data_IF_366556350496
#
_entry.id   IF_366556350496
#
_cell.length_a   1.000
_cell.length_b   1.000
_cell.length_c   1.000
_cell.angle_alpha   90.00
_cell.angle_beta   90.00
_cell.angle_gamma   90.00
#
_symmetry.space_group_name_H-M   'P 1'
#
loop_
_entity.id
_entity.type
_entity.pdbx_description
1 polymer ?
#
# COMPACT_ATOMS: atom_id res chain seq x y z
N UNK A 1 2.13 -5.72 15.23
CA UNK A 1 1.58 -7.05 15.17
C UNK A 1 2.18 -7.74 16.29
N UNK A 2 3.49 -7.47 16.76
CA UNK A 2 5.10 -8.64 17.91
C UNK A 2 4.88 -9.95 16.84
N UNK A 3 4.85 -9.54 15.35
CA UNK A 3 5.63 -11.14 14.81
C UNK A 3 6.31 -10.66 13.77
N UNK A 4 6.81 -11.28 13.40
CA UNK A 4 8.57 -11.22 12.57
C UNK A 4 8.15 -12.03 11.43
N UNK A 5 7.59 -11.08 10.32
CA UNK A 5 7.20 -11.44 8.89
C UNK A 5 8.73 -12.03 8.08
N UNK A 6 8.55 -13.00 7.40
CA UNK A 6 9.71 -13.22 6.46
C UNK A 6 9.29 -12.49 5.24
N UNK A 7 10.60 -12.07 4.77
CA UNK A 7 10.25 -11.17 3.08
C UNK A 7 9.78 -11.49 2.25
N UNK A 8 9.91 -13.10 2.06
CA UNK A 8 9.61 -13.85 0.78
C UNK A 8 7.80 -13.86 0.96
N UNK A 9 7.52 -13.88 2.23
CA UNK A 9 5.80 -14.08 2.35
C UNK A 9 4.89 -12.65 2.04
N UNK A 10 6.01 -11.15 1.93
CA UNK A 10 5.76 -10.32 1.50
C UNK A 10 5.06 -10.43 -0.48
N UNK A 11 3.70 -10.29 -0.56
CA UNK A 11 3.39 -9.57 -1.78
C UNK A 11 4.17 -8.63 -2.20
N UNK A 12 4.50 -8.34 -3.45
CA UNK A 12 5.44 -7.13 -3.75
C UNK A 12 5.76 -7.41 -5.18
N UNK A 13 5.13 -5.92 -6.05
CA UNK A 13 4.52 -5.39 -7.37
C UNK A 13 5.28 -4.32 -7.11
N UNK A 14 6.42 -4.06 -8.58
CA UNK A 14 6.93 -3.24 -8.82
C UNK A 14 5.87 -1.82 -9.66
N UNK A 15 6.69 -0.27 -10.07
CA UNK A 15 5.59 0.24 -10.81
C UNK A 15 6.33 0.44 -12.19
N UNK A 16 6.78 -0.89 -12.54
CA UNK A 16 7.82 -0.54 -14.25
C UNK A 16 6.09 -0.91 -14.91
N UNK A 17 5.75 -1.56 -14.39
CA UNK A 17 4.29 -1.91 -15.01
C UNK A 17 3.08 -0.88 -15.89
N UNK A 18 2.76 0.02 -14.92
CA UNK A 18 2.29 1.37 -14.77
C UNK A 18 2.63 1.94 -15.75
N UNK A 19 1.70 2.34 -16.70
CA UNK A 19 1.37 3.30 -17.94
C UNK A 19 1.19 4.94 -17.53
N UNK A 20 1.53 5.77 -17.72
CA UNK A 20 1.19 7.06 -17.96
C UNK A 20 -0.65 6.82 -18.10
N UNK A 21 -1.18 6.29 -19.24
CA UNK A 21 -2.70 6.00 -19.38
C UNK A 21 -3.61 5.44 -18.49
N UNK A 22 -2.61 4.83 -17.64
CA UNK A 22 -3.41 4.34 -16.34
C UNK A 22 -3.45 5.27 -15.26
N UNK A 23 -2.88 5.84 -14.98
CA UNK A 23 -2.35 7.42 -14.18
C UNK A 23 -3.68 8.06 -14.76
N UNK A 24 -3.94 8.13 -15.60
CA UNK A 24 -5.12 9.18 -16.25
C UNK A 24 -6.26 9.15 -16.20
N UNK A 25 -6.60 7.94 -16.61
CA UNK A 25 -7.84 6.94 -16.55
C UNK A 25 -7.93 6.81 -15.02
N UNK A 26 -6.83 6.35 -14.20
CA UNK A 26 -7.44 6.24 -12.69
C UNK A 26 -7.64 8.02 -11.69
N UNK A 27 -7.30 8.86 -12.47
CA UNK A 27 -7.60 10.72 -12.24
C UNK A 27 -9.20 10.73 -12.40
N UNK A 28 -9.55 10.05 -14.02
CA UNK A 28 -10.72 10.34 -14.11
C UNK A 28 -11.94 9.51 -13.73
N UNK A 29 -11.33 8.54 -12.81
CA UNK A 29 -12.23 7.58 -12.32
C UNK A 29 -12.37 8.35 -10.54
N UNK A 30 -11.18 9.72 -10.37
CA UNK A 30 -11.38 10.32 -8.96
C UNK A 30 -10.54 9.28 -8.07
N UNK A 31 -9.57 8.93 -8.59
CA UNK A 31 -8.31 7.96 -8.25
C UNK A 31 -6.75 8.52 -8.14
N UNK A 32 -6.40 8.52 -7.02
CA UNK A 32 -4.59 8.69 -7.17
C UNK A 32 -3.81 7.43 -6.93
N UNK A 33 -3.15 7.44 -7.87
CA UNK A 33 -2.19 6.25 -8.07
C UNK A 33 -0.90 6.08 -6.55
N UNK A 34 -0.42 5.68 -6.05
CA UNK A 34 0.69 5.21 -4.90
C UNK A 34 0.85 3.73 -4.95
N UNK A 35 2.40 4.27 -4.43
CA UNK A 35 2.73 3.00 -4.60
C UNK A 35 3.07 2.63 -3.09
N UNK A 36 2.21 1.73 -2.18
CA UNK A 36 2.03 1.36 -0.93
C UNK A 36 2.59 0.43 -0.30
N UNK A 37 2.89 0.14 0.63
CA UNK A 37 3.28 -0.92 1.63
C UNK A 37 2.05 -0.94 2.63
N UNK A 38 1.19 -1.93 2.72
CA UNK A 38 0.02 -2.00 3.33
C UNK A 38 0.76 -3.49 4.26
N UNK A 39 -0.10 -3.21 5.13
CA UNK A 39 0.03 -4.06 6.39
C UNK A 39 -1.29 -4.10 6.96
N UNK A 40 -2.09 -5.49 7.25
CA UNK A 40 -3.56 -5.58 8.46
C UNK A 40 -3.05 -6.14 8.95
N UNK A 41 -3.95 -6.76 9.77
CA UNK A 41 -4.34 -7.61 10.48
C UNK A 41 -5.84 -8.21 11.22
N UNK A 42 -6.18 -9.32 10.66
CA UNK A 42 -7.91 -9.55 10.60
C UNK A 42 -7.92 -11.12 10.92
N UNK A 43 -8.83 -11.12 12.04
CA UNK A 43 -8.89 -12.21 12.57
C UNK A 43 -7.43 -12.72 12.56
N UNK A 44 -6.69 -12.63 13.18
CA UNK A 44 -5.05 -13.05 13.66
C UNK A 44 -4.78 -13.56 12.72
N UNK A 45 -4.79 -13.39 11.64
CA UNK A 45 -3.86 -13.50 10.19
C UNK A 45 -3.21 -11.94 10.01
N UNK A 46 -2.20 -12.03 8.99
CA UNK A 46 -1.48 -11.08 8.63
C UNK A 46 -1.28 -10.83 7.42
N UNK A 47 -2.18 -9.78 6.56
CA UNK A 47 -1.51 -9.46 5.47
C UNK A 47 -0.43 -8.49 4.97
N UNK A 48 0.31 -8.96 4.59
CA UNK A 48 1.65 -7.76 4.15
C UNK A 48 1.63 -7.90 2.43
N UNK A 49 1.80 -6.47 1.54
CA UNK A 49 2.32 -6.42 0.39
C UNK A 49 2.55 -5.18 0.34
N UNK A 50 2.83 -4.76 -0.78
CA UNK A 50 3.95 -3.77 -1.55
C UNK A 50 3.89 -3.76 -2.87
N UNK A 51 2.61 -2.67 -3.13
CA UNK A 51 2.32 -2.93 -5.06
C UNK A 51 1.38 -1.70 -5.21
N UNK A 52 1.38 -1.12 -6.86
CA UNK A 52 0.79 -0.03 -6.92
C UNK A 52 -0.64 0.08 -6.82
N UNK A 53 -1.07 0.94 -6.01
CA UNK A 53 -2.68 1.54 -5.61
C UNK A 53 -3.47 2.60 -6.04
N UNK A 54 -4.73 2.03 -6.75
CA UNK A 54 -5.53 3.00 -6.82
C UNK A 54 -6.36 3.72 -5.40
N UNK A 55 -6.10 5.00 -4.68
CA UNK A 55 -6.54 5.20 -3.61
C UNK A 55 -7.23 6.38 -4.27
N UNK A 56 -9.29 6.68 -2.85
CA UNK A 56 -9.66 7.72 -3.49
C UNK A 56 -8.82 9.20 -3.77
N UNK A 57 -9.25 10.08 -4.38
CA UNK A 57 -8.26 11.08 -4.24
C UNK A 57 -8.40 12.14 -2.95
N UNK A 58 -9.37 11.94 -2.75
CA UNK A 58 -9.99 12.53 -0.98
C UNK A 58 -9.20 11.80 0.16
N UNK A 59 -8.32 10.78 -0.21
CA UNK A 59 -7.64 9.86 0.78
C UNK A 59 -6.47 10.81 1.56
N UNK A 60 -6.33 11.09 3.00
CA UNK A 60 -5.12 11.74 3.21
C UNK A 60 -3.78 11.23 2.57
N UNK A 61 -3.44 10.10 2.20
CA UNK A 61 -2.56 9.83 1.59
C UNK A 61 -2.15 9.88 0.24
N UNK A 62 -3.14 10.66 -0.71
CA UNK A 62 -3.21 10.82 -1.72
C UNK A 62 -2.37 12.19 -1.74
N UNK A 63 -2.76 13.18 -1.26
CA UNK A 63 -1.85 14.55 -1.01
C UNK A 63 -0.50 14.66 -0.75
N UNK A 64 -0.04 13.38 -0.31
CA UNK A 64 1.45 12.74 -0.55
C UNK A 64 3.00 12.96 -1.72
N UNK A 65 3.48 14.17 -1.37
CA UNK A 65 4.01 14.20 -2.83
C UNK A 65 5.40 14.44 -2.95
N UNK A 66 6.67 14.55 -3.90
CA UNK A 66 7.96 15.22 -3.74
C UNK A 66 8.70 14.12 -2.51
N UNK A 67 9.29 15.05 -1.56
CA UNK A 67 10.26 14.30 -0.85
C UNK A 67 9.50 13.74 0.57
N UNK A 68 8.11 13.86 0.26
CA UNK A 68 7.28 13.68 1.82
C UNK A 68 7.21 12.38 1.40
N UNK A 69 7.17 11.55 2.94
CA UNK A 69 6.38 9.79 3.30
C UNK A 69 5.29 10.11 4.27
N UNK A 70 4.62 9.42 4.54
CA UNK A 70 3.29 9.23 5.36
C UNK A 70 3.30 7.71 5.73
N UNK A 71 3.02 7.78 6.98
CA UNK A 71 2.18 6.70 7.12
C UNK A 71 1.03 6.85 8.18
N UNK A 72 -0.19 5.85 7.41
CA UNK A 72 -1.53 5.75 8.05
C UNK A 72 -1.46 4.83 8.88
N UNK A 73 -2.46 5.09 9.77
CA UNK A 73 -2.53 3.79 10.77
C UNK A 73 -4.11 3.98 11.08
N UNK A 74 -4.33 3.00 11.02
CA UNK A 74 -5.92 3.04 11.23
C UNK A 74 -6.32 1.80 12.80
N UNK A 75 -6.53 2.34 13.42
CA UNK A 75 -6.35 1.53 15.09
C UNK A 75 -7.98 1.78 15.74
N UNK A 76 -8.12 0.73 16.74
CA UNK A 76 -9.40 0.23 16.89
C UNK A 76 -9.93 1.86 18.07
N UNK A 77 -8.90 2.36 18.70
CA UNK A 77 -9.28 3.22 19.68
C UNK A 77 -8.86 4.63 19.30
N UNK A 78 -8.33 4.69 18.46
CA UNK A 78 -8.25 6.07 17.88
C UNK A 78 -8.36 6.40 16.66
N UNK A 79 -8.99 5.41 16.06
CA UNK A 79 -9.57 6.01 14.30
C UNK A 79 -8.30 6.23 13.42
N UNK A 80 -8.46 7.14 12.47
CA UNK A 80 -7.23 7.27 11.91
C UNK A 80 -5.96 8.38 12.34
N UNK A 81 -4.86 7.69 12.31
CA UNK A 81 -3.77 8.73 12.82
C UNK A 81 -2.79 8.67 11.27
N UNK A 82 -2.23 9.59 10.89
CA UNK A 82 -1.43 10.42 9.85
C UNK A 82 -0.05 10.68 10.56
N UNK A 83 1.40 10.05 10.50
CA UNK A 83 2.77 10.44 10.67
C UNK A 83 3.10 11.16 9.46
N UNK A 84 3.29 12.33 8.99
CA UNK A 84 3.79 13.17 7.86
C UNK A 84 5.15 13.70 7.68
N UNK A 85 5.77 13.37 7.00
CA UNK A 85 7.10 14.23 7.84
C UNK A 85 8.22 14.25 6.00
N UNK A 86 9.30 14.86 6.05
CA UNK A 86 10.30 14.64 4.74
C UNK A 86 11.08 13.67 5.04
N UNK A 87 11.23 12.66 4.22
CA UNK A 87 11.65 11.34 4.24
C UNK A 87 13.15 11.42 3.52
N UNK A 88 13.38 12.71 2.68
CA UNK A 88 14.24 13.01 1.72
C UNK A 88 14.92 14.25 1.74
N UNK A 89 16.41 14.52 1.84
CA UNK A 89 16.82 16.18 1.09
C UNK A 89 17.85 15.99 2.40
N UNK A 90 19.15 16.66 2.21
CA UNK A 90 20.27 17.06 3.05
C UNK A 90 19.53 17.20 4.30
N UNK A 91 18.78 18.14 4.68
CA UNK A 91 18.82 19.04 6.07
C UNK A 91 18.20 17.86 6.98
N UNK A 92 17.07 17.21 6.28
CA UNK A 92 16.51 16.12 6.92
C UNK A 92 16.92 15.14 7.58
N UNK A 93 18.05 14.46 6.38
CA UNK A 93 18.82 13.98 6.52
C UNK A 93 19.58 13.72 8.05
N UNK A 94 20.37 14.83 7.45
CA UNK A 94 21.57 15.42 8.49
C UNK A 94 20.96 15.17 9.96
N UNK A 95 19.41 15.90 10.00
CA UNK A 95 19.26 16.35 11.47
C UNK A 95 18.66 15.05 11.96
N UNK A 96 18.19 14.21 11.39
CA UNK A 96 18.40 12.44 12.36
C UNK A 96 19.36 11.89 12.02
N UNK A 97 20.22 11.87 11.54
CA UNK A 97 21.95 11.38 11.72
C UNK A 97 22.26 11.75 13.35
N UNK A 98 22.09 13.43 13.41
CA UNK A 98 22.71 14.20 14.28
C UNK A 98 21.89 13.69 15.59
N UNK A 99 20.49 13.70 15.38
CA UNK A 99 19.61 13.17 16.12
C UNK A 99 20.00 11.58 16.68
N UNK A 100 20.25 10.41 15.79
CA UNK A 100 20.75 9.32 16.35
C UNK A 100 22.29 9.44 16.94
N UNK A 101 22.89 10.37 16.36
CA UNK A 101 24.19 9.95 17.63
C UNK A 101 24.18 11.19 18.77
N UNK A 102 23.24 11.94 18.97
CA UNK A 102 22.79 12.36 20.43
C UNK A 102 22.12 11.43 21.10
N UNK A 103 21.29 10.17 20.75
CA UNK A 103 20.64 9.59 21.15
C UNK A 103 21.57 8.35 21.58
N UNK A 104 22.54 7.94 20.51
CA UNK A 104 23.26 6.66 20.81
C UNK A 104 24.52 7.57 22.33
N UNK A 105 25.03 8.63 22.17
CA UNK A 105 25.67 9.24 23.42
C UNK A 105 25.26 9.18 24.55
N UNK A 106 23.93 9.29 24.84
CA UNK A 106 23.09 9.05 26.15
C UNK A 106 23.71 7.91 26.94
N UNK A 107 23.36 7.85 28.18
CA UNK A 107 24.09 7.08 29.08
C UNK A 107 22.83 6.08 29.13
N UNK A 108 21.80 6.10 28.85
CA UNK A 108 20.87 5.47 29.05
C UNK A 108 20.29 4.38 27.93
N UNK A 109 21.16 3.70 27.10
CA UNK A 109 20.62 3.70 25.58
C UNK A 109 20.13 2.12 25.74
N UNK A 110 20.33 1.39 27.20
CA UNK A 110 19.31 -0.29 27.02
C UNK A 110 17.99 0.25 26.73
N UNK A 111 17.14 0.85 26.10
CA UNK A 111 15.85 0.53 26.04
C UNK A 111 15.83 -0.97 25.22
N UNK A 112 15.09 -1.91 25.94
CA UNK A 112 14.49 -2.98 25.55
C UNK A 112 13.67 -3.15 24.07
N UNK A 113 13.92 -3.15 23.32
CA UNK A 113 12.97 -3.27 21.87
C UNK A 113 11.95 -4.24 22.33
N UNK A 114 10.57 -3.74 22.04
CA UNK A 114 9.42 -4.24 22.03
C UNK A 114 9.21 -5.64 21.18
N UNK A 115 10.27 -5.60 20.59
CA UNK A 115 10.46 -6.80 19.43
C UNK A 115 11.72 -8.46 20.12
N UNK A 116 11.69 -8.25 21.53
CA UNK A 116 12.23 -9.41 21.93
C UNK A 116 11.71 -11.05 22.10
N UNK A 117 10.24 -10.64 22.36
CA UNK A 117 9.10 -11.26 22.13
C UNK A 117 8.38 -11.68 20.77
N UNK A 118 9.41 -11.78 19.42
CA UNK A 118 8.17 -12.07 18.62
C UNK A 118 8.11 -13.42 18.17
N UNK A 119 7.04 -13.44 17.95
CA UNK A 119 6.78 -14.99 17.59
C UNK A 119 6.84 -15.11 16.06
N UNK A 120 7.64 -16.03 15.77
CA UNK A 120 7.79 -16.64 14.57
C UNK A 120 6.11 -16.54 14.20
N UNK A 121 6.23 -16.69 12.33
CA UNK A 121 4.75 -16.63 12.25
C UNK A 121 5.09 -18.02 10.91
N UNK A 122 3.86 -18.91 11.27
CA UNK A 122 3.53 -19.98 10.32
C UNK A 122 2.91 -19.48 9.74
N UNK A 123 2.86 -20.29 7.82
CA UNK A 123 2.35 -20.17 6.92
C UNK A 123 0.59 -19.62 7.22
N UNK A 124 -0.07 -20.63 8.09
CA UNK A 124 -1.09 -20.29 8.40
C UNK A 124 -1.70 -18.79 9.10
N UNK A 125 -0.41 -18.42 9.69
CA UNK A 125 -0.80 -16.70 10.20
C UNK A 125 -0.84 -15.66 9.08
N UNK A 126 -0.60 -16.15 7.55
CA UNK A 126 -0.68 -15.48 6.78
C UNK A 126 -2.05 -15.03 5.76
N UNK A 127 -2.56 -13.92 5.73
CA UNK A 127 -3.69 -13.96 4.76
C UNK A 127 -3.22 -14.06 3.24
N UNK A 128 -3.45 -15.18 2.58
CA UNK A 128 -2.90 -15.36 0.70
C UNK A 128 -4.10 -14.63 0.40
N UNK A 129 -5.34 -14.75 0.92
CA UNK A 129 -6.38 -14.52 -0.05
C UNK A 129 -6.84 -13.40 0.02
N UNK A 130 -6.51 -11.63 -0.22
CA UNK A 130 -6.84 -10.89 0.00
C UNK A 130 -8.02 -10.28 -0.96
N UNK A 131 -9.21 -9.80 -0.44
CA UNK A 131 -10.74 -9.25 -1.32
C UNK A 131 -10.39 -7.62 -1.99
N UNK A 132 -10.19 -7.39 -3.01
CA UNK A 132 -9.57 -5.93 -3.13
C UNK A 132 -10.20 -5.62 -4.37
N UNK A 133 -10.56 -4.31 -4.76
CA UNK A 133 -11.07 -3.79 -5.92
C UNK A 133 -9.37 -3.92 -6.93
N UNK A 134 -9.98 -4.01 -8.21
CA UNK A 134 -9.17 -4.08 -9.10
C UNK A 134 -9.18 -2.88 -10.42
N UNK A 135 -7.94 -2.68 -10.76
CA UNK A 135 -7.86 -1.41 -11.89
C UNK A 135 -7.59 -2.31 -13.34
N UNK A 136 -8.69 -2.29 -13.92
CA UNK A 136 -7.98 -3.41 -15.53
C UNK A 136 -8.14 -2.70 -16.38
N UNK A 137 -6.70 -2.74 -17.33
CA UNK A 137 -6.96 -1.90 -18.29
C UNK A 137 -6.89 -3.45 -19.27
N UNK A 138 -7.82 -3.09 -20.71
CA UNK A 138 -8.30 -4.52 -21.82
C UNK A 138 -7.97 -3.32 -22.76
N UNK A 139 -7.05 -4.33 -23.80
CA UNK A 139 -6.78 -3.99 -25.41
C UNK A 139 -7.61 -4.30 -25.88
N UNK A 140 -9.00 -3.49 -26.87
CA UNK A 140 -9.63 -4.20 -27.54
C UNK A 140 -9.18 -4.25 -29.22
N UNK A 141 -9.36 -4.89 -30.40
CA UNK A 141 -9.59 -4.48 -31.34
C UNK A 141 -10.40 -3.35 -32.50
N UNK A 142 -11.25 -3.19 -31.58
CA UNK A 142 -12.38 -1.50 -31.90
C UNK A 142 -13.40 -2.44 -32.83
N UNK A 143 -13.83 -3.81 -32.80
CA UNK A 143 -14.43 -4.55 -33.58
C UNK A 143 -16.03 -3.79 -33.06
N UNK A 144 -17.03 -4.19 -33.47
CA UNK A 144 -18.46 -4.41 -33.20
C UNK A 144 -18.62 -5.03 -32.14
N UNK A 145 -18.90 -4.94 -30.60
CA UNK A 145 -19.43 -5.39 -29.92
C UNK A 145 -18.58 -6.03 -29.12
N UNK A 146 -17.15 -5.42 -29.03
CA UNK A 146 -16.13 -5.79 -28.46
C UNK A 146 -16.45 -5.34 -26.80
N UNK A 147 -16.91 -4.93 -26.59
CA UNK A 147 -17.21 -3.75 -25.02
C UNK A 147 -18.46 -5.25 -24.43
N UNK A 148 -18.98 -5.41 -25.34
CA UNK A 148 -20.26 -6.55 -25.41
C UNK A 148 -19.57 -8.34 -24.74
N UNK A 149 -18.51 -8.60 -25.25
CA UNK A 149 -17.83 -9.77 -25.37
C UNK A 149 -17.04 -9.60 -23.84
N UNK A 150 -16.37 -7.94 -23.19
CA UNK A 150 -15.42 -8.12 -22.13
C UNK A 150 -16.57 -8.19 -21.03
N UNK A 151 -17.93 -7.45 -20.96
CA UNK A 151 -18.83 -7.35 -20.00
C UNK A 151 -19.21 -8.96 -19.71
N UNK A 152 -19.77 -9.44 -20.73
CA UNK A 152 -19.98 -10.67 -20.49
C UNK A 152 -18.56 -11.91 -19.75
N UNK A 153 -17.59 -11.42 -20.14
CA UNK A 153 -16.68 -12.60 -19.59
C UNK A 153 -16.34 -12.31 -18.36
N UNK A 154 -16.75 -10.95 -17.85
CA UNK A 154 -16.90 -10.48 -16.33
C UNK A 154 -18.44 -11.07 -15.61
N UNK A 155 -19.29 -10.69 -16.32
CA UNK A 155 -20.36 -11.96 -16.02
C UNK A 155 -20.21 -13.12 -16.00
N UNK A 156 -20.02 -13.84 -16.32
CA UNK A 156 -19.30 -15.24 -15.92
C UNK A 156 -18.27 -15.63 -15.37
N UNK A 157 -17.63 -14.63 -15.01
CA UNK A 157 -16.71 -14.26 -13.92
C UNK A 157 -17.07 -14.34 -12.62
N UNK A 158 -18.64 -14.12 -12.54
CA UNK A 158 -19.38 -13.34 -11.51
C UNK A 158 -18.83 -12.04 -10.50
N UNK A 159 -18.08 -11.41 -11.35
CA UNK A 159 -17.13 -10.25 -11.02
C UNK A 159 -17.61 -8.84 -11.49
N UNK A 160 -18.13 -7.92 -10.03
CA UNK A 160 -18.60 -6.87 -9.71
C UNK A 160 -18.17 -5.70 -10.88
N UNK A 161 -18.06 -5.13 -11.61
CA UNK A 161 -17.60 -3.64 -12.60
C UNK A 161 -18.39 -3.07 -11.96
N UNK A 162 -17.42 -1.61 -11.18
CA UNK A 162 -18.48 -0.43 -10.84
C UNK A 162 -17.82 1.04 -11.63
N UNK A 163 -16.98 1.00 -12.57
CA UNK A 163 -16.49 1.70 -13.13
C UNK A 163 -15.83 1.25 -15.16
N UNK A 164 -16.90 2.05 -15.96
CA UNK A 164 -15.27 1.72 -16.98
C UNK A 164 -15.45 2.68 -17.58
N UNK A 165 -13.94 3.27 -17.98
CA UNK A 165 -14.21 4.04 -19.12
C UNK A 165 -13.26 4.00 -20.53
N UNK A 166 -13.94 4.41 -21.57
CA UNK A 166 -13.36 4.36 -23.28
C UNK A 166 -12.69 5.23 -23.65
#
# INVERSE_FOLDING_TARGET
>A
YRKRVPIDKVYREGISSVAVKDIEFGKQLGYTLKLLAISKQTDGKIEARVHPSFILANHPLASVKGSFNALYIHGDSVDDVMLYGRGAGSLPTASAIVSDIVFAGGKDVHRRYFWEDEVEVNDDDFATDFTTAYYVRIAVNGEDGSLAKVAKAFENGKIGVKNVLK
#
